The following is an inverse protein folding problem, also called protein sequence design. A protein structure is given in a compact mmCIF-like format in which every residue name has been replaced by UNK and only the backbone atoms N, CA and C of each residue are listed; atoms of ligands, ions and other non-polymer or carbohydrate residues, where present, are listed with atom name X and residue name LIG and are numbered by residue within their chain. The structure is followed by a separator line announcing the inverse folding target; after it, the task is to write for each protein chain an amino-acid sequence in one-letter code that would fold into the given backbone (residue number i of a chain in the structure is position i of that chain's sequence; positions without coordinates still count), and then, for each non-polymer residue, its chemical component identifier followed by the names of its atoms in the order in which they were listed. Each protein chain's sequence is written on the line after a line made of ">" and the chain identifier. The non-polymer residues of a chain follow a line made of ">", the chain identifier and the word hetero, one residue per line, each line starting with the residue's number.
data_IF_578543012085
#
_entry.id   IF_578543012085
#
_cell.length_a   1.000
_cell.length_b   1.000
_cell.length_c   1.000
_cell.angle_alpha   90.00
_cell.angle_beta   90.00
_cell.angle_gamma   90.00
#
_symmetry.space_group_name_H-M   'P 1'
#
loop_
_entity.id
_entity.type
_entity.pdbx_description
1 polymer ?
#
# COMPACT_ATOMS: atom_id res chain seq x y z
N UNK A 1 10.90 -31.33 -45.51
CA UNK A 1 10.61 -29.84 -46.44
C UNK A 1 10.89 -29.16 -45.13
N UNK A 2 12.13 -28.22 -45.72
CA UNK A 2 13.26 -27.51 -45.01
C UNK A 2 12.62 -25.89 -44.67
N UNK A 3 12.31 -25.46 -43.36
CA UNK A 3 11.35 -24.28 -43.48
C UNK A 3 13.08 -23.05 -43.24
N UNK A 4 12.94 -22.11 -43.83
CA UNK A 4 13.46 -21.03 -43.67
C UNK A 4 13.19 -20.05 -43.17
N UNK A 5 14.79 -19.68 -42.28
CA UNK A 5 14.75 -19.07 -41.07
C UNK A 5 14.88 -17.56 -42.07
N UNK A 6 13.68 -16.84 -41.62
CA UNK A 6 13.98 -15.59 -42.81
C UNK A 6 14.53 -14.36 -40.92
N UNK A 7 16.09 -13.94 -41.34
CA UNK A 7 16.52 -13.08 -40.19
C UNK A 7 16.52 -11.31 -40.36
N UNK A 8 15.72 -10.59 -39.59
CA UNK A 8 15.97 -9.68 -39.79
C UNK A 8 16.89 -8.49 -38.79
N UNK A 9 17.67 -7.69 -39.31
CA UNK A 9 18.27 -6.92 -38.60
C UNK A 9 17.74 -5.45 -38.28
N UNK A 10 17.98 -5.42 -37.00
CA UNK A 10 17.57 -4.27 -36.35
C UNK A 10 18.63 -3.15 -36.16
N UNK A 11 18.57 -2.05 -37.03
CA UNK A 11 19.71 -1.10 -36.94
C UNK A 11 19.26 0.17 -36.04
N UNK A 12 20.50 -0.20 -35.08
CA UNK A 12 20.55 0.74 -34.18
C UNK A 12 21.14 2.13 -34.38
N UNK A 13 19.70 3.08 -34.25
CA UNK A 13 20.17 4.63 -34.34
C UNK A 13 20.28 5.51 -33.10
N UNK A 14 21.72 5.48 -33.08
CA UNK A 14 22.48 6.56 -31.85
C UNK A 14 22.18 8.15 -32.22
N UNK A 15 21.21 8.88 -31.07
CA UNK A 15 21.12 9.75 -31.08
C UNK A 15 21.64 10.60 -29.81
N UNK A 16 22.82 11.57 -30.19
CA UNK A 16 23.81 12.29 -29.52
C UNK A 16 22.91 13.89 -29.21
N UNK A 17 23.09 14.34 -28.16
CA UNK A 17 22.96 15.91 -28.28
C UNK A 17 23.21 16.15 -27.02
N UNK A 18 23.98 17.21 -26.87
CA UNK A 18 25.01 17.72 -26.49
C UNK A 18 24.25 19.23 -25.19
N UNK A 19 24.94 18.92 -24.45
CA UNK A 19 25.08 20.19 -23.01
C UNK A 19 24.89 21.28 -23.70
N UNK A 20 24.04 22.04 -22.61
CA UNK A 20 24.33 23.77 -22.57
C UNK A 20 24.76 24.11 -21.04
N UNK A 21 25.00 24.54 -20.60
CA UNK A 21 25.45 25.17 -19.61
C UNK A 21 25.18 26.56 -19.55
N UNK A 22 24.57 27.42 -18.34
CA UNK A 22 24.74 28.72 -18.17
C UNK A 22 24.81 28.83 -16.66
N UNK A 23 25.66 29.30 -15.94
CA UNK A 23 25.98 30.32 -14.75
C UNK A 23 25.16 31.51 -14.74
N UNK A 24 24.55 31.98 -13.57
CA UNK A 24 24.93 33.18 -13.39
C UNK A 24 23.93 33.56 -12.15
N UNK A 25 24.85 33.68 -10.95
CA UNK A 25 25.12 34.50 -9.89
C UNK A 25 24.38 35.17 -9.64
N UNK A 26 24.59 35.55 -8.12
CA UNK A 26 24.26 36.00 -6.73
C UNK A 26 23.62 37.61 -7.18
N UNK A 27 22.57 37.47 -5.98
CA UNK A 27 22.96 38.73 -4.57
C UNK A 27 21.98 38.65 -3.50
N UNK A 28 22.86 38.92 -2.52
CA UNK A 28 22.30 39.07 -1.06
C UNK A 28 21.27 40.54 -1.14
N UNK A 29 20.37 40.41 0.12
CA UNK A 29 20.29 41.48 0.67
C UNK A 29 19.81 41.32 2.23
N UNK A 30 20.12 41.27 2.94
CA UNK A 30 20.00 41.39 4.85
C UNK A 30 19.02 42.54 5.28
N UNK A 31 18.35 42.03 6.72
CA UNK A 31 17.65 42.76 7.47
C UNK A 31 16.02 43.15 7.68
N UNK A 32 15.94 43.38 8.65
CA UNK A 32 15.88 43.26 10.16
C UNK A 32 14.77 43.48 10.72
N UNK A 33 14.13 43.02 11.84
CA UNK A 33 13.57 43.11 13.44
C UNK A 33 12.88 44.27 13.52
N UNK A 34 11.88 43.83 14.06
CA UNK A 34 11.64 44.82 15.52
C UNK A 34 10.28 44.08 16.09
N UNK A 35 10.17 43.91 17.50
CA UNK A 35 9.65 43.67 18.54
C UNK A 35 8.72 44.60 18.56
N UNK A 36 7.19 44.32 19.46
CA UNK A 36 6.64 44.89 20.64
C UNK A 36 5.15 44.15 21.02
N UNK A 37 5.69 43.47 21.99
CA UNK A 37 4.64 43.36 23.21
C UNK A 37 3.91 44.37 23.50
N UNK A 38 2.41 44.22 23.99
CA UNK A 38 1.56 44.68 25.14
C UNK A 38 0.23 43.76 25.16
N UNK A 39 0.20 43.06 26.47
CA UNK A 39 -0.85 43.02 27.11
C UNK A 39 -0.90 44.04 27.80
N UNK A 40 -2.38 43.70 28.84
CA UNK A 40 -3.65 42.89 29.48
C UNK A 40 -4.68 43.80 29.94
N UNK A 41 -5.80 42.59 30.02
CA UNK A 41 -6.63 42.65 30.94
C UNK A 41 -8.17 43.25 30.87
N UNK A 42 -9.13 42.93 30.83
CA UNK A 42 -10.36 42.79 32.25
C UNK A 42 -11.31 42.14 31.94
N UNK A 43 -12.06 41.80 32.15
CA UNK A 43 -13.39 41.14 33.34
C UNK A 43 -14.51 41.75 32.86
N UNK A 44 -15.66 41.34 32.22
CA UNK A 44 -17.02 41.87 32.97
C UNK A 44 -17.85 39.93 33.03
N UNK A 45 -18.26 39.86 34.13
CA UNK A 45 -19.23 38.36 34.33
C UNK A 45 -20.64 39.00 33.97
N UNK A 46 -21.60 38.54 33.54
CA UNK A 46 -23.00 39.01 33.35
C UNK A 46 -23.29 37.61 33.59
N UNK A 47 -24.67 36.78 34.56
CA UNK A 47 -25.20 35.51 34.49
C UNK A 47 -26.53 36.06 33.78
N UNK A 48 -27.03 35.48 32.88
CA UNK A 48 -28.58 35.11 32.47
C UNK A 48 -28.90 33.88 32.69
N UNK A 49 -29.59 33.30 32.91
CA UNK A 49 -30.73 32.19 33.36
C UNK A 49 -30.84 31.26 32.11
N UNK A 50 -30.60 30.33 32.72
CA UNK A 50 -31.46 28.97 32.30
C UNK A 50 -32.87 28.64 31.08
N UNK A 51 -32.89 28.49 30.02
CA UNK A 51 -33.61 27.75 29.56
C UNK A 51 -33.18 26.77 28.72
N UNK A 52 -33.48 25.33 29.62
CA UNK A 52 -33.19 24.35 28.80
C UNK A 52 -34.39 23.78 27.72
N UNK A 53 -33.45 23.87 26.47
CA UNK A 53 -34.14 24.05 25.16
C UNK A 53 -33.50 22.50 24.79
N UNK A 54 -33.71 21.22 25.44
CA UNK A 54 -33.76 19.74 25.11
C UNK A 54 -33.43 19.86 23.26
N UNK A 55 -32.63 19.99 22.86
CA UNK A 55 -32.12 19.83 21.44
C UNK A 55 -31.55 18.66 21.30
N UNK A 56 -32.72 17.76 20.57
CA UNK A 56 -32.47 16.38 20.07
C UNK A 56 -31.61 16.70 19.02
N UNK A 57 -30.56 16.04 19.37
CA UNK A 57 -29.24 16.07 18.48
C UNK A 57 -29.51 15.26 17.50
N UNK A 58 -30.21 15.09 16.45
CA UNK A 58 -29.77 14.28 15.45
C UNK A 58 -28.78 14.14 14.98
N UNK A 59 -28.06 12.94 15.22
CA UNK A 59 -27.12 12.51 15.16
C UNK A 59 -26.98 11.98 13.67
N UNK A 60 -26.76 12.72 12.77
CA UNK A 60 -26.71 12.04 11.25
C UNK A 60 -25.33 12.47 10.87
N UNK A 61 -24.59 11.88 11.42
CA UNK A 61 -23.40 11.36 11.18
C UNK A 61 -23.34 10.53 9.85
N UNK A 62 -22.95 11.41 8.62
CA UNK A 62 -22.52 11.20 7.75
C UNK A 62 -21.58 9.98 7.47
N UNK A 63 -21.94 8.70 7.05
CA UNK A 63 -21.91 7.51 6.56
C UNK A 63 -20.50 7.65 6.40
N UNK A 64 -19.21 7.38 6.17
CA UNK A 64 -18.28 6.74 5.90
C UNK A 64 -18.63 5.99 4.36
N UNK A 65 -16.92 6.27 3.91
CA UNK A 65 -17.08 5.27 2.11
C UNK A 65 -17.06 4.38 2.70
N UNK A 66 -16.18 3.44 3.93
CA UNK A 66 -16.20 2.28 4.21
C UNK A 66 -17.56 1.72 4.85
N UNK A 67 -18.10 2.44 5.26
CA UNK A 67 -19.58 1.65 5.99
C UNK A 67 -20.77 1.97 4.91
N UNK A 68 -20.29 2.33 4.03
CA UNK A 68 -21.66 2.56 2.71
C UNK A 68 -21.10 1.37 1.73
N UNK A 69 -19.96 0.85 2.08
CA UNK A 69 -19.26 -0.10 1.19
C UNK A 69 -19.77 -1.49 1.76
N UNK A 70 -19.38 -1.35 2.92
CA UNK A 70 -19.88 -2.65 4.01
C UNK A 70 -21.75 -2.94 3.94
N UNK A 71 -22.53 -1.82 3.69
CA UNK A 71 -23.61 -1.90 3.95
C UNK A 71 -24.17 -2.54 2.31
N UNK A 72 -23.48 -2.02 1.19
CA UNK A 72 -23.59 -2.29 -0.46
C UNK A 72 -23.09 -3.67 -0.52
N UNK A 73 -22.40 -4.59 -0.01
CA UNK A 73 -21.71 -5.33 -0.13
C UNK A 73 -21.33 -6.54 1.60
N UNK A 74 -22.38 -7.10 1.93
CA UNK A 74 -22.16 -7.51 3.40
C UNK A 74 -21.50 -8.42 3.47
N UNK A 75 -21.38 -9.55 2.36
CA UNK A 75 -20.87 -10.46 1.94
C UNK A 75 -19.56 -10.46 1.78
N UNK A 76 -19.12 -9.77 1.37
CA UNK A 76 -17.72 -9.63 0.70
C UNK A 76 -16.67 -9.51 1.56
N UNK A 77 -15.59 -10.34 1.52
CA UNK A 77 -14.79 -10.16 2.16
C UNK A 77 -13.71 -8.92 1.92
N UNK A 78 -13.41 -8.11 2.97
CA UNK A 78 -12.81 -7.05 2.75
C UNK A 78 -11.85 -6.42 3.75
N UNK A 79 -10.80 -5.81 3.72
CA UNK A 79 -9.78 -5.12 4.49
C UNK A 79 -10.58 -3.75 5.60
N UNK A 80 -11.06 -4.08 7.37
CA UNK A 80 -11.47 -3.36 7.85
C UNK A 80 -10.62 -2.34 8.70
N UNK A 81 -9.17 -2.10 8.45
CA UNK A 81 -8.70 -0.87 8.82
C UNK A 81 -7.30 -0.94 7.51
N UNK A 82 -8.01 0.26 6.83
CA UNK A 82 -6.74 1.08 5.56
C UNK A 82 -6.00 2.20 6.70
N UNK A 83 -4.95 1.85 6.84
CA UNK A 83 -4.38 3.33 7.52
C UNK A 83 -3.93 4.21 6.30
N UNK A 84 -4.54 5.31 7.10
CA UNK A 84 -4.17 6.91 6.48
C UNK A 84 -3.33 7.36 7.09
N UNK A 85 -2.63 8.22 7.24
CA UNK A 85 -1.47 9.19 7.66
C UNK A 85 -2.19 10.66 7.92
N UNK A 86 -2.92 11.09 7.13
CA UNK A 86 -3.88 12.52 7.40
C UNK A 86 -5.15 12.25 6.32
N UNK A 87 -5.45 13.13 6.49
CA UNK A 87 -6.66 13.74 5.76
C UNK A 87 -8.03 12.18 5.88
N UNK A 88 -8.36 12.08 4.68
CA UNK A 88 -10.03 11.52 4.73
C UNK A 88 -9.44 10.21 4.30
N UNK A 89 -10.01 8.70 4.29
CA UNK A 89 -10.17 8.08 3.19
C UNK A 89 -11.36 7.83 2.68
N UNK A 90 -11.23 7.49 1.40
CA UNK A 90 -11.98 7.66 0.46
C UNK A 90 -11.84 6.64 -0.61
N UNK A 91 -13.10 5.87 -1.35
CA UNK A 91 -13.03 4.06 -1.81
C UNK A 91 -14.04 4.44 -2.90
N UNK A 92 -13.19 4.04 -3.84
CA UNK A 92 -14.28 3.67 -5.44
C UNK A 92 -13.69 1.75 -5.27
N UNK A 93 -15.42 1.30 -5.54
CA UNK A 93 -15.72 0.11 -5.91
C UNK A 93 -16.23 -0.44 -7.26
N UNK A 94 -15.99 -1.33 -7.75
CA UNK A 94 -16.21 -2.20 -8.66
C UNK A 94 -16.69 -3.43 -8.63
N UNK A 95 -17.65 -3.78 -8.64
CA UNK A 95 -17.82 -5.50 -8.84
C UNK A 95 -18.02 -5.63 -10.08
N UNK A 96 -17.55 -7.03 -10.91
CA UNK A 96 -17.52 -7.84 -11.68
C UNK A 96 -18.46 -9.25 -11.89
N UNK A 97 -18.34 -10.10 -12.44
CA UNK A 97 -19.00 -11.39 -12.45
C UNK A 97 -17.89 -12.46 -11.46
N UNK A 98 -16.44 -11.92 -11.93
CA UNK A 98 -15.79 -12.76 -11.34
C UNK A 98 -14.45 -12.45 -10.11
N UNK A 99 -15.18 -10.89 -9.69
CA UNK A 99 -14.76 -10.30 -8.34
C UNK A 99 -15.34 -9.01 -7.62
N UNK A 100 -14.73 -8.24 -7.16
CA UNK A 100 -14.59 -7.04 -6.72
C UNK A 100 -12.86 -6.49 -6.55
N UNK A 101 -13.22 -5.25 -7.52
CA UNK A 101 -12.06 -4.02 -7.22
C UNK A 101 -12.52 -3.02 -6.35
N UNK A 102 -11.39 -2.63 -5.18
CA UNK A 102 -11.90 -1.76 -4.30
C UNK A 102 -10.31 -0.97 -4.36
N UNK A 103 -10.55 0.93 -4.89
CA UNK A 103 -9.22 1.45 -4.40
C UNK A 103 -9.69 2.28 -3.56
N UNK A 104 -8.97 2.56 -2.81
CA UNK A 104 -8.37 3.52 -1.66
C UNK A 104 -7.72 4.74 -2.00
N UNK A 105 -8.26 5.70 -1.41
CA UNK A 105 -7.73 6.90 -2.05
C UNK A 105 -7.80 7.60 -0.63
N UNK A 106 -6.31 9.10 -0.60
CA UNK A 106 -6.69 9.71 0.53
C UNK A 106 -6.55 11.20 -0.32
N UNK A 107 -7.43 11.96 0.52
CA UNK A 107 -7.98 13.29 -0.06
C UNK A 107 -7.70 14.29 1.24
N UNK A 108 -8.46 15.46 1.36
CA UNK A 108 -8.48 16.10 2.24
C UNK A 108 -9.72 16.63 2.81
N UNK A 109 -10.67 15.81 1.80
CA UNK A 109 -12.16 15.96 2.06
C UNK A 109 -12.75 14.84 2.27
N UNK A 110 -13.61 14.18 3.03
CA UNK A 110 -14.92 12.98 2.92
C UNK A 110 -15.13 13.35 1.18
N UNK A 111 -15.65 12.32 0.87
CA UNK A 111 -16.46 11.89 0.12
C UNK A 111 -17.17 10.74 0.08
N UNK A 112 -18.35 10.35 -1.17
CA UNK A 112 -19.16 9.66 -1.15
C UNK A 112 -18.42 8.56 -1.76
N UNK A 113 -19.32 6.80 -1.47
CA UNK A 113 -18.35 5.81 -2.25
C UNK A 113 -19.00 6.24 -3.85
N UNK A 114 -17.76 5.69 -4.51
CA UNK A 114 -17.57 6.12 -5.54
C UNK A 114 -17.75 7.34 -6.32
N UNK A 115 -17.09 8.29 -5.65
CA UNK A 115 -17.45 9.96 -6.39
C UNK A 115 -16.34 9.90 -6.92
N UNK A 116 -17.25 10.97 -8.32
CA UNK A 116 -16.64 11.16 -9.58
C UNK A 116 -14.93 11.96 -9.71
N UNK A 117 -15.30 12.65 -8.32
CA UNK A 117 -14.05 13.53 -8.15
C UNK A 117 -12.53 12.08 -7.70
N UNK A 118 -12.74 10.82 -7.21
CA UNK A 118 -11.62 10.54 -7.30
C UNK A 118 -11.12 10.01 -8.75
N UNK A 119 -11.60 10.09 -9.57
CA UNK A 119 -11.12 9.56 -11.21
C UNK A 119 -9.96 10.64 -11.42
N UNK A 120 -9.85 11.72 -10.96
CA UNK A 120 -8.66 12.55 -11.06
C UNK A 120 -7.26 12.08 -9.72
N UNK A 121 -8.02 11.40 -8.72
CA UNK A 121 -7.01 11.35 -7.60
C UNK A 121 -6.29 9.45 -7.78
N UNK A 122 -5.16 9.82 -7.42
CA UNK A 122 -4.13 8.53 -7.49
C UNK A 122 -4.70 7.63 -6.11
N UNK A 123 -5.08 6.06 -6.37
CA UNK A 123 -5.34 5.24 -5.15
C UNK A 123 -3.68 4.91 -4.56
N UNK A 124 -4.14 5.04 -3.18
CA UNK A 124 -2.78 5.05 -2.17
C UNK A 124 -2.76 3.39 -2.27
N UNK A 125 -3.86 2.39 -2.51
CA UNK A 125 -3.66 1.35 -2.13
C UNK A 125 -5.20 0.62 -2.91
N UNK A 126 -4.87 -0.58 -3.53
CA UNK A 126 -5.70 -1.68 -3.81
C UNK A 126 -6.46 -3.20 -3.41
N UNK A 127 -7.40 -3.28 -3.33
CA UNK A 127 -7.75 -4.58 -2.68
C UNK A 127 -8.69 -5.07 -4.44
N UNK A 128 -8.14 -6.37 -4.52
CA UNK A 128 -8.85 -7.25 -5.56
C UNK A 128 -9.38 -8.63 -5.03
N UNK A 129 -10.56 -9.30 -4.47
CA UNK A 129 -11.01 -10.47 -4.47
C UNK A 129 -11.74 -10.88 -5.43
N UNK A 130 -10.78 -11.77 -6.14
CA UNK A 130 -11.33 -12.80 -7.19
C UNK A 130 -12.11 -14.07 -6.87
N UNK A 131 -13.00 -14.30 -7.24
CA UNK A 131 -13.86 -15.62 -6.68
C UNK A 131 -14.16 -16.86 -8.19
N UNK A 132 -15.11 -17.66 -7.57
CA UNK A 132 -15.03 -18.62 -9.51
C UNK A 132 -13.92 -19.66 -9.55
N UNK A 133 -13.06 -19.80 -9.30
CA UNK A 133 -11.83 -20.35 -9.67
C UNK A 133 -12.57 -21.75 -9.64
N UNK A 134 -12.15 -22.78 -10.89
CA UNK A 134 -12.06 -24.15 -11.14
C UNK A 134 -11.43 -25.08 -9.58
N UNK A 135 -10.17 -24.43 -9.74
CA UNK A 135 -9.53 -25.33 -8.55
C UNK A 135 -8.48 -24.45 -7.92
N UNK A 136 -7.94 -25.36 -6.81
CA UNK A 136 -6.87 -24.52 -5.90
C UNK A 136 -5.67 -24.28 -6.97
N UNK A 137 -5.18 -24.75 -8.18
CA UNK A 137 -4.57 -24.38 -8.88
C UNK A 137 -4.32 -23.83 -9.73
N UNK A 138 -5.39 -23.15 -10.43
CA UNK A 138 -5.84 -21.49 -10.82
C UNK A 138 -5.84 -20.35 -10.10
N UNK A 139 -6.31 -20.73 -8.99
CA UNK A 139 -6.05 -19.62 -7.61
C UNK A 139 -4.28 -19.26 -7.54
N UNK A 140 -3.45 -20.49 -7.18
CA UNK A 140 -2.34 -20.40 -7.40
C UNK A 140 -1.74 -19.63 -8.07
N UNK A 141 -1.75 -20.36 -9.05
CA UNK A 141 -1.24 -19.25 -11.01
C UNK A 141 -1.78 -18.10 -10.74
N UNK A 142 -3.19 -17.36 -10.74
CA UNK A 142 -3.38 -16.00 -10.99
C UNK A 142 -2.21 -15.01 -9.92
N UNK A 143 -1.90 -16.22 -8.24
CA UNK A 143 -1.32 -15.25 -7.81
C UNK A 143 0.63 -15.31 -8.28
N UNK A 144 0.85 -15.46 -9.58
CA UNK A 144 2.23 -15.68 -9.64
C UNK A 144 3.19 -16.53 -8.86
N UNK A 145 2.90 -17.27 -8.20
CA UNK A 145 3.78 -17.80 -7.51
C UNK A 145 5.30 -17.93 -7.41
N UNK A 146 6.24 -18.02 -6.57
CA UNK A 146 7.97 -18.06 -6.29
C UNK A 146 8.11 -19.10 -5.46
N UNK A 147 8.88 -19.79 -5.47
CA UNK A 147 9.87 -20.26 -4.64
C UNK A 147 11.27 -19.26 -4.14
N UNK A 148 11.29 -19.54 -2.40
CA UNK A 148 12.75 -18.95 -1.97
C UNK A 148 13.78 -19.43 -2.60
N UNK A 149 15.03 -18.75 -2.60
CA UNK A 149 16.22 -19.07 -3.05
C UNK A 149 17.07 -19.05 -1.76
N UNK A 150 17.57 -20.43 -1.02
CA UNK A 150 17.82 -20.79 -0.19
C UNK A 150 19.24 -21.15 -0.19
N UNK A 151 20.16 -20.40 -1.52
CA UNK A 151 21.69 -20.55 -1.72
C UNK A 151 22.15 -19.15 -1.40
N UNK A 152 21.25 -18.13 -0.93
CA UNK A 152 21.79 -17.11 -0.80
C UNK A 152 22.45 -16.87 0.65
N UNK A 153 23.39 -15.26 1.18
CA UNK A 153 23.52 -15.62 2.45
C UNK A 153 22.51 -15.70 3.70
N UNK A 154 22.73 -16.60 4.73
CA UNK A 154 21.90 -16.46 5.45
C UNK A 154 21.88 -15.46 6.65
N UNK A 155 20.77 -14.80 7.06
CA UNK A 155 20.69 -13.48 7.52
C UNK A 155 19.30 -14.01 9.31
N UNK A 156 19.71 -13.80 10.22
CA UNK A 156 19.06 -13.50 11.71
C UNK A 156 17.88 -12.57 11.12
N UNK A 157 16.55 -12.87 11.18
CA UNK A 157 15.37 -12.38 11.26
C UNK A 157 14.96 -11.65 12.15
N UNK A 158 14.95 -12.65 13.68
CA UNK A 158 14.90 -12.68 14.47
C UNK A 158 13.45 -14.01 14.80
N UNK A 159 12.81 -13.89 15.57
CA UNK A 159 11.98 -15.09 16.56
C UNK A 159 12.44 -16.57 15.38
N UNK A 160 13.84 -16.91 15.57
CA UNK A 160 14.11 -18.20 14.87
C UNK A 160 14.06 -18.02 13.36
N UNK A 161 13.17 -17.08 12.67
CA UNK A 161 13.14 -17.07 11.14
C UNK A 161 14.72 -16.51 10.37
N UNK A 162 15.53 -17.42 9.76
CA UNK A 162 16.23 -17.38 8.76
C UNK A 162 15.93 -16.61 7.12
N UNK A 163 16.30 -15.38 7.27
CA UNK A 163 16.44 -15.04 6.08
C UNK A 163 17.52 -15.37 4.54
N UNK A 164 17.56 -15.44 3.44
CA UNK A 164 18.06 -15.20 2.36
C UNK A 164 18.53 -14.73 1.83
N UNK A 165 19.70 -13.96 1.84
CA UNK A 165 19.94 -12.61 1.22
C UNK A 165 21.06 -12.78 -0.02
N UNK A 166 20.73 -12.45 -1.03
CA UNK A 166 21.22 -12.38 -2.52
C UNK A 166 21.11 -10.72 -3.01
N UNK A 167 23.02 -10.70 -3.83
CA UNK A 167 22.65 -9.31 -4.94
C UNK A 167 22.67 -9.64 -5.94
N UNK A 168 22.09 -8.53 -6.60
CA UNK A 168 22.09 -9.23 -8.46
C UNK A 168 22.27 -7.48 -8.89
N UNK A 169 22.63 -7.46 -9.93
CA UNK A 169 23.40 -6.18 -10.34
C UNK A 169 22.32 -5.07 -10.15
N UNK A 170 22.58 -3.94 -9.27
CA UNK A 170 22.37 -2.96 -8.67
C UNK A 170 21.15 -3.22 -7.70
N UNK A 171 20.63 -3.97 -7.41
CA UNK A 171 19.32 -4.43 -6.11
C UNK A 171 20.21 -5.92 -5.47
N UNK A 172 19.73 -5.72 -4.17
CA UNK A 172 19.33 -6.88 -2.98
C UNK A 172 18.19 -7.11 -2.85
N UNK A 173 18.31 -8.37 -2.66
CA UNK A 173 17.43 -9.66 -2.34
C UNK A 173 17.11 -10.22 -1.20
N UNK A 174 16.35 -9.89 -0.41
CA UNK A 174 16.34 -10.73 0.86
C UNK A 174 14.54 -11.75 1.05
N UNK A 175 14.90 -12.79 1.41
CA UNK A 175 14.01 -13.64 0.95
C UNK A 175 13.61 -14.71 2.27
N UNK A 176 12.29 -15.38 2.29
CA UNK A 176 11.98 -15.98 3.76
C UNK A 176 10.88 -16.61 3.59
N UNK A 177 10.97 -17.59 4.27
CA UNK A 177 8.98 -18.55 4.34
C UNK A 177 8.69 -18.80 5.61
N UNK A 178 7.75 -18.15 6.27
CA UNK A 178 6.48 -18.32 7.07
C UNK A 178 5.34 -18.97 6.41
N UNK A 179 5.39 -20.38 7.31
CA UNK A 179 4.30 -21.45 6.69
C UNK A 179 4.06 -21.60 5.37
N UNK A 180 2.87 -20.65 4.81
CA UNK A 180 2.45 -21.01 3.40
C UNK A 180 2.53 -19.87 2.72
N UNK A 181 3.32 -18.95 3.40
CA UNK A 181 3.69 -17.56 3.23
C UNK A 181 5.37 -17.06 2.63
N UNK A 182 5.48 -17.08 1.30
CA UNK A 182 6.62 -16.99 0.81
C UNK A 182 6.81 -15.02 0.85
N UNK A 183 8.18 -14.43 1.08
CA UNK A 183 8.05 -12.86 1.01
C UNK A 183 9.18 -12.91 0.82
N UNK A 184 9.08 -11.38 0.16
CA UNK A 184 10.41 -11.42 -0.72
C UNK A 184 10.99 -9.83 -0.54
N UNK A 185 11.52 -9.23 -0.37
CA UNK A 185 11.73 -7.75 -0.61
C UNK A 185 13.00 -7.41 -1.25
N UNK A 186 12.89 -6.22 -2.02
CA UNK A 186 13.85 -6.04 -2.73
C UNK A 186 14.76 -4.69 -2.50
N UNK A 187 15.46 -4.75 -2.41
CA UNK A 187 16.05 -3.02 -2.01
C UNK A 187 17.60 -2.39 -3.35
N UNK A 188 17.06 -1.55 -3.83
CA UNK A 188 17.67 -0.73 -4.85
C UNK A 188 19.24 -0.02 -3.99
N UNK A 189 20.67 -0.81 -4.16
CA UNK A 189 21.59 -0.85 -3.86
C UNK A 189 22.35 0.92 -4.09
N UNK A 190 21.66 1.29 -5.40
CA UNK A 190 22.23 2.66 -5.93
C UNK A 190 21.46 4.10 -4.74
N UNK A 191 19.94 3.62 -4.26
CA UNK A 191 20.03 4.03 -3.19
C UNK A 191 20.35 4.33 -2.24
N UNK A 192 21.19 2.82 -1.88
CA UNK A 192 21.21 2.54 -0.78
C UNK A 192 20.21 1.72 0.49
N UNK A 193 19.56 0.79 -0.16
CA UNK A 193 18.52 0.78 0.23
C UNK A 193 18.77 -0.55 1.18
N UNK A 194 18.70 -1.50 2.21
CA UNK A 194 18.97 -2.22 2.73
C UNK A 194 17.40 -3.09 3.23
N UNK A 195 17.13 -4.01 2.74
CA UNK A 195 16.10 -5.01 2.67
C UNK A 195 15.93 -5.77 4.51
N UNK A 196 17.15 -5.67 4.97
CA UNK A 196 17.35 -6.47 6.04
C UNK A 196 15.94 -5.65 7.57
N UNK A 197 16.44 -4.31 7.35
CA UNK A 197 15.69 -4.01 8.81
C UNK A 197 14.51 -3.48 8.34
N UNK A 198 13.36 -3.84 7.40
CA UNK A 198 12.52 -3.52 6.94
C UNK A 198 11.81 -5.07 6.88
N UNK A 199 12.77 -6.19 6.57
CA UNK A 199 12.58 -7.55 6.85
C UNK A 199 12.17 -7.99 8.19
N UNK A 200 12.77 -7.40 9.53
CA UNK A 200 13.29 -7.75 10.37
C UNK A 200 11.69 -6.89 11.39
N UNK A 201 11.80 -5.51 10.63
CA UNK A 201 10.40 -5.12 11.31
C UNK A 201 8.81 -5.73 10.95
N UNK A 202 8.92 -6.35 9.41
CA UNK A 202 7.43 -7.70 9.16
C UNK A 202 7.69 -8.32 10.15
N UNK A 203 9.05 -9.20 10.21
CA UNK A 203 8.89 -10.65 11.36
C UNK A 203 8.08 -9.97 12.59
N UNK A 204 8.98 -9.01 13.18
CA UNK A 204 8.30 -8.33 14.56
C UNK A 204 6.83 -8.29 14.60
N UNK A 205 6.57 -7.40 13.31
CA UNK A 205 5.02 -7.41 13.31
C UNK A 205 3.93 -8.42 13.30
N UNK A 206 4.35 -9.62 12.60
CA UNK A 206 3.73 -10.40 12.31
C UNK A 206 3.81 -11.89 13.10
N UNK A 207 5.39 -11.67 13.81
CA UNK A 207 4.66 -12.50 15.66
C UNK A 207 3.64 -12.05 16.41
N UNK A 208 3.27 -10.63 16.30
CA UNK A 208 1.66 -10.38 17.24
C UNK A 208 0.95 -10.22 16.51
N UNK A 209 0.80 -10.41 15.13
CA UNK A 209 -0.07 -9.98 14.39
C UNK A 209 -0.70 -11.43 12.86
N UNK A 210 -1.84 -11.98 12.93
CA UNK A 210 -1.67 -13.03 12.21
C UNK A 210 -2.24 -12.34 10.96
N UNK A 211 -1.67 -13.23 9.71
CA UNK A 211 -2.27 -12.81 8.34
C UNK A 211 -3.32 -14.39 8.32
N UNK A 212 -4.07 -13.80 7.07
CA UNK A 212 -5.01 -15.05 6.69
C UNK A 212 -4.70 -16.09 6.17
N UNK A 213 -4.88 -17.47 6.41
CA UNK A 213 -4.35 -18.20 6.55
C UNK A 213 -4.71 -18.83 5.16
N UNK A 214 -3.18 -19.00 4.10
CA UNK A 214 -2.97 -19.33 2.68
C UNK A 214 -3.69 -20.92 2.73
N UNK A 215 -4.24 -21.31 2.05
CA UNK A 215 -4.84 -22.85 1.82
C UNK A 215 -3.28 -23.72 1.25
N UNK A 216 -2.74 -23.26 0.15
CA UNK A 216 -1.68 -23.83 -0.39
C UNK A 216 -0.24 -22.42 -0.35
N UNK A 217 -0.38 -21.73 -0.83
CA UNK A 217 0.34 -20.24 -1.01
C UNK A 217 -0.44 -18.66 -0.65
N UNK A 218 0.47 -18.62 -0.09
CA UNK A 218 0.53 -16.83 0.27
C UNK A 218 2.05 -16.53 -0.52
N UNK A 219 1.95 -14.95 -0.92
CA UNK A 219 3.07 -13.81 -1.15
C UNK A 219 2.73 -12.52 -0.80
N UNK A 220 4.35 -12.09 -0.14
CA UNK A 220 4.39 -10.98 0.35
C UNK A 220 5.48 -10.47 -0.47
N UNK A 221 5.62 -9.37 -1.31
CA UNK A 221 6.67 -8.64 -2.48
C UNK A 221 6.52 -7.30 -1.83
N UNK A 222 7.72 -7.04 -1.79
CA UNK A 222 8.45 -5.45 -1.30
C UNK A 222 9.00 -4.87 -2.02
N UNK A 223 8.94 -3.97 -3.53
CA UNK A 223 9.65 -3.52 -3.88
C UNK A 223 10.40 -1.97 -3.26
N UNK A 224 11.36 -1.92 -2.77
CA UNK A 224 11.62 -0.60 -2.20
C UNK A 224 11.98 0.12 -2.84
N UNK A 225 12.53 0.65 -4.13
CA UNK A 225 12.48 1.52 -4.85
C UNK A 225 11.47 2.02 -5.63
N UNK A 226 10.16 1.32 -5.56
CA UNK A 226 8.70 1.77 -5.70
C UNK A 226 7.74 2.59 -5.06
N UNK A 227 7.40 4.04 -5.59
CA UNK A 227 7.02 5.07 -4.91
C UNK A 227 5.53 4.78 -5.05
N UNK A 228 5.11 3.87 -6.25
CA UNK A 228 3.55 3.89 -6.36
C UNK A 228 2.58 2.67 -5.35
N UNK A 229 1.27 2.70 -5.86
CA UNK A 229 0.50 1.43 -4.65
C UNK A 229 0.63 0.72 -5.17
N UNK A 230 1.92 0.11 -6.06
CA UNK A 230 2.09 -1.27 -6.43
C UNK A 230 3.67 -1.71 -5.65
N UNK A 231 4.24 -0.84 -4.70
CA UNK A 231 5.64 -1.00 -3.85
C UNK A 231 5.64 -2.41 -2.79
N UNK A 232 3.72 -2.36 -2.45
CA UNK A 232 3.63 -3.75 -2.06
C UNK A 232 2.65 -4.57 -2.57
N UNK A 233 2.88 -5.74 -2.42
CA UNK A 233 1.72 -6.83 -3.08
C UNK A 233 1.80 -7.64 -1.70
N UNK A 234 0.53 -8.07 -0.71
CA UNK A 234 0.13 -8.84 -0.15
C UNK A 234 -0.92 -10.08 -0.76
N UNK A 235 -0.56 -10.98 -0.97
CA UNK A 235 -1.35 -12.25 -1.99
C UNK A 235 -1.65 -13.39 -1.22
N UNK A 236 -2.87 -13.99 -1.48
CA UNK A 236 -3.18 -15.18 -0.67
C UNK A 236 -4.33 -16.08 -0.96
N UNK A 237 -4.43 -17.39 -1.62
CA UNK A 237 -5.72 -18.47 -1.65
C UNK A 237 -6.19 -18.79 -1.28
N UNK A 238 -7.56 -19.20 -1.21
CA UNK A 238 -8.51 -19.90 -0.68
C UNK A 238 -8.87 -20.89 -1.52
N UNK A 239 -9.32 -22.03 -1.59
CA UNK A 239 -9.86 -23.39 -2.76
C UNK A 239 -10.04 -22.78 -4.12
N UNK A 240 -11.11 -21.46 -3.96
CA UNK A 240 -11.53 -21.26 -5.08
C UNK A 240 -11.40 -19.52 -5.19
N UNK A 241 -11.02 -18.64 -4.48
CA UNK A 241 -10.88 -17.29 -4.29
C UNK A 241 -9.48 -17.26 -3.96
N UNK A 242 -9.03 -16.11 -4.76
CA UNK A 242 -7.83 -15.49 -4.56
C UNK A 242 -7.82 -13.89 -4.15
N UNK A 243 -6.90 -13.71 -3.29
CA UNK A 243 -6.71 -12.16 -3.03
C UNK A 243 -5.91 -11.47 -2.75
N UNK A 244 -5.76 -10.23 -2.97
CA UNK A 244 -4.57 -9.55 -3.31
C UNK A 244 -4.93 -7.87 -2.84
N UNK A 245 -3.90 -7.17 -2.29
CA UNK A 245 -3.59 -6.16 -1.69
C UNK A 245 -2.22 -5.39 -2.01
N UNK A 246 -2.39 -4.30 -2.97
CA UNK A 246 -1.17 -3.74 -3.03
C UNK A 246 -1.54 -2.45 -2.10
N UNK A 247 0.11 -1.88 -1.79
CA UNK A 247 -0.07 -0.36 -1.00
C UNK A 247 1.12 0.34 -1.75
N UNK A 248 1.59 1.42 -1.27
CA UNK A 248 2.58 2.38 -1.35
C UNK A 248 3.62 2.13 -0.35
N UNK A 249 3.09 1.19 1.29
CA UNK A 249 3.24 1.27 1.96
C UNK A 249 3.90 -0.16 3.04
N UNK A 250 5.04 -0.80 3.22
CA UNK A 250 4.49 -2.59 3.70
C UNK A 250 3.74 -2.43 4.97
N UNK A 251 4.31 -1.56 5.79
CA UNK A 251 3.19 -2.03 7.36
C UNK A 251 1.39 -1.72 7.27
N UNK A 252 1.22 -0.32 6.54
CA UNK A 252 0.09 -0.47 5.78
C UNK A 252 -0.92 -1.43 5.00
N UNK A 253 -0.23 -2.29 4.19
CA UNK A 253 -0.41 -3.33 3.48
C UNK A 253 -0.68 -4.07 4.26
N UNK A 254 0.44 -5.07 5.30
CA UNK A 254 0.33 -5.94 6.70
C UNK A 254 -1.26 -5.36 7.14
N UNK A 255 -1.26 -4.32 7.72
CA UNK A 255 -2.43 -4.08 8.29
C UNK A 255 -3.53 -4.14 7.79
N UNK A 256 -3.35 -3.99 6.32
CA UNK A 256 -5.18 -4.14 5.89
C UNK A 256 -5.32 -5.28 5.35
N UNK A 257 -4.47 -6.62 5.44
CA UNK A 257 -3.97 -8.07 5.58
C UNK A 257 -4.82 -8.84 6.93
N UNK A 258 -3.39 -7.97 7.82
CA UNK A 258 -4.40 -8.79 9.08
C UNK A 258 -5.59 -8.29 9.75
N UNK A 259 -6.20 -7.27 8.77
CA UNK A 259 -7.46 -6.57 9.42
C UNK A 259 -8.64 -7.16 8.73
N UNK A 260 -8.28 -8.20 7.65
CA UNK A 260 -9.44 -9.13 6.64
C UNK A 260 -10.57 -9.82 7.75
N UNK A 261 -11.11 -9.59 7.63
CA UNK A 261 -12.71 -10.07 8.38
C UNK A 261 -13.95 -10.77 7.12
N UNK A 262 -14.13 -11.90 7.51
CA UNK A 262 -15.60 -12.55 6.56
C UNK A 262 -16.50 -11.91 7.42
N UNK A 263 -17.51 -10.86 6.84
CA UNK A 263 -18.66 -10.22 7.46
C UNK A 263 -19.44 -10.87 8.08
#
# INVERSE_FOLDING_TARGET
>A
MRKKMLFIPFALLLSACSSVTQESDNTHLSSSISETVTSPEKSSTKTATTTEQTMATSNNEKKTALDQLKEQQPNVPMPLDVPVSSGYLNIAATHTKQGYSILYYRTDRPLGLNADELNQETPIATYLYQYGFASSQETIQVLQPFEIDTNGQQVDLGSRITGYQQGAAGSSFLEWQEGNWCIRIRGNNIEGQDPLLLAKEIVAYLEENSLPAPEQFGKITVDMGDTTNRAVEVSWQEPKNAYTITHQDPMSALKMAVSMKRL
#
